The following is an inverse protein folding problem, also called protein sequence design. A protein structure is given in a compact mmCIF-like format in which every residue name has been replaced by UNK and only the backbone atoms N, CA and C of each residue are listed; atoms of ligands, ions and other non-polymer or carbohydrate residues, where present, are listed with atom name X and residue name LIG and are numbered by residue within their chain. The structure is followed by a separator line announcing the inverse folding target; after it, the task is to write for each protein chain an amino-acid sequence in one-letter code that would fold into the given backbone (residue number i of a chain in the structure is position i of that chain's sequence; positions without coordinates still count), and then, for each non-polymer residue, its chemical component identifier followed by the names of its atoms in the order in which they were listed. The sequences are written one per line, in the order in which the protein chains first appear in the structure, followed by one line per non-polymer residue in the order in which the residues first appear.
data_IF_094729840199
#
_entry.id   IF_094729840199
#
_cell.length_a   1.000
_cell.length_b   1.000
_cell.length_c   1.000
_cell.angle_alpha   90.00
_cell.angle_beta   90.00
_cell.angle_gamma   90.00
#
_symmetry.space_group_name_H-M   'P 1'
#
loop_
_entity.id
_entity.type
_entity.pdbx_description
1 polymer ?
#
# COMPACT_ATOMS: atom_id res chain seq x y z
N UNK A 1 14.57 14.57 15.69
CA UNK A 1 13.60 14.15 15.58
C UNK A 1 12.86 14.73 14.02
N UNK A 2 13.36 13.60 13.27
CA UNK A 2 13.08 13.67 12.18
C UNK A 2 12.06 13.63 11.72
N UNK A 3 11.75 14.70 11.13
CA UNK A 3 10.09 14.48 10.70
C UNK A 3 10.06 13.18 9.49
N UNK A 4 9.58 12.37 9.88
CA UNK A 4 8.52 10.97 9.16
C UNK A 4 7.91 11.52 8.12
N UNK A 5 8.09 13.03 7.48
CA UNK A 5 7.45 13.17 6.46
C UNK A 5 7.64 11.79 5.44
N UNK A 6 6.02 11.80 5.23
CA UNK A 6 5.81 10.21 4.75
C UNK A 6 6.69 9.82 3.55
N UNK A 7 7.30 8.98 3.85
CA UNK A 7 8.21 8.76 2.57
C UNK A 7 7.40 7.58 1.46
N UNK A 8 7.06 8.36 0.44
CA UNK A 8 6.18 8.10 -0.71
C UNK A 8 7.16 7.11 -1.43
N UNK A 9 8.07 6.92 -1.15
CA UNK A 9 9.24 5.96 -2.46
C UNK A 9 8.87 4.61 -2.37
N UNK A 10 8.04 4.15 -1.06
CA UNK A 10 7.67 2.79 -1.11
C UNK A 10 6.57 2.63 -2.38
N UNK A 11 5.58 3.68 -2.44
CA UNK A 11 4.36 3.84 -2.94
C UNK A 11 4.07 2.96 -4.36
N UNK A 12 5.17 3.16 -5.23
CA UNK A 12 5.26 3.26 -6.28
C UNK A 12 5.60 1.21 -6.74
N UNK A 13 6.51 0.98 -5.94
CA UNK A 13 6.92 -0.41 -5.72
C UNK A 13 5.83 -1.58 -5.18
N UNK A 14 5.39 -0.95 -4.32
CA UNK A 14 4.02 -1.82 -3.40
C UNK A 14 2.97 -1.96 -4.66
N UNK A 15 2.63 -0.44 -4.92
CA UNK A 15 1.56 -0.34 -6.18
C UNK A 15 1.75 -1.67 -7.76
N UNK A 16 3.38 -1.44 -7.77
CA UNK A 16 3.38 -2.16 -9.24
C UNK A 16 3.27 -3.44 -8.40
N UNK A 17 3.11 -3.90 -7.56
CA UNK A 17 3.63 -5.89 -6.91
C UNK A 17 1.98 -6.39 -6.47
N UNK A 18 0.81 -5.17 -6.20
CA UNK A 18 -0.14 -5.39 -5.54
C UNK A 18 -1.18 -6.02 -6.94
N UNK A 19 -1.15 -4.93 -8.34
CA UNK A 19 -1.88 -5.43 -9.21
C UNK A 19 -3.29 -5.62 -9.26
N UNK A 20 -3.87 -6.24 -10.12
CA UNK A 20 -5.58 -6.09 -9.95
C UNK A 20 -6.16 -7.20 -9.28
N UNK A 21 -5.20 -8.78 -8.85
CA UNK A 21 -6.00 -9.78 -8.28
C UNK A 21 -5.58 -9.39 -6.54
N UNK A 22 -6.31 -10.23 -5.80
CA UNK A 22 -5.91 -10.28 -4.88
C UNK A 22 -4.42 -10.85 -4.24
N UNK A 23 -3.92 -9.93 -3.52
CA UNK A 23 -2.36 -10.71 -3.46
C UNK A 23 -2.16 -10.32 -1.68
N UNK A 24 -1.24 -11.80 -1.43
CA UNK A 24 -0.92 -11.62 0.02
C UNK A 24 0.44 -10.84 -0.06
N UNK A 25 -0.30 -9.60 1.47
CA UNK A 25 0.80 -8.80 1.83
C UNK A 25 2.55 -9.02 1.65
N UNK A 26 2.15 -10.74 2.26
CA UNK A 26 4.01 -11.20 2.14
C UNK A 26 4.53 -11.60 1.08
N UNK A 27 3.85 -11.48 0.13
CA UNK A 27 3.98 -11.69 -1.63
C UNK A 27 4.47 -10.10 -2.11
N UNK A 28 4.11 -9.06 -1.77
CA UNK A 28 4.37 -7.72 -2.20
C UNK A 28 5.49 -7.75 -1.60
N UNK A 29 5.40 -7.59 -0.24
CA UNK A 29 6.76 -7.33 0.50
C UNK A 29 8.01 -8.04 -0.12
N UNK A 30 7.67 -9.40 -0.35
CA UNK A 30 9.08 -10.12 -1.25
C UNK A 30 9.14 -10.06 -2.10
N UNK A 31 8.36 -9.19 -3.31
CA UNK A 31 8.43 -8.63 -4.69
C UNK A 31 8.97 -7.10 -4.71
N UNK A 32 9.00 -6.13 -3.42
CA UNK A 32 9.52 -5.17 -3.28
C UNK A 32 10.69 -5.18 -2.72
N UNK A 33 11.32 -6.35 -1.68
CA UNK A 33 12.72 -6.89 -1.62
C UNK A 33 13.55 -7.39 -2.62
N UNK A 34 12.66 -7.73 -3.88
CA UNK A 34 13.47 -8.41 -4.78
C UNK A 34 13.92 -7.69 -6.01
N UNK A 35 12.84 -6.43 -5.88
CA UNK A 35 12.96 -5.23 -7.21
C UNK A 35 14.42 -4.56 -7.34
N UNK A 36 15.06 -5.02 -8.55
CA UNK A 36 16.37 -4.32 -8.43
C UNK A 36 16.77 -2.74 -8.12
N UNK A 37 17.76 -2.00 -7.38
CA UNK A 37 17.67 -1.45 -6.36
C UNK A 37 17.05 -0.65 -5.43
N UNK A 38 16.03 -1.54 -4.77
CA UNK A 38 15.61 -1.23 -3.67
C UNK A 38 16.91 -1.54 -2.13
N UNK A 39 16.77 -0.69 -1.62
CA UNK A 39 17.84 -0.64 -0.31
C UNK A 39 17.36 -1.36 0.83
N UNK A 40 17.97 -2.69 0.43
CA UNK A 40 17.51 -3.07 1.62
C UNK A 40 17.81 -3.33 3.24
N UNK A 41 18.98 -2.33 3.22
CA UNK A 41 19.15 -1.61 4.67
C UNK A 41 18.60 -0.42 5.30
N UNK A 42 18.18 -0.05 4.77
CA UNK A 42 17.15 1.03 4.77
C UNK A 42 15.58 0.42 5.50
N UNK A 43 14.86 0.02 4.84
CA UNK A 43 13.98 -0.68 5.09
C UNK A 43 13.91 -1.91 5.25
N UNK A 44 12.77 -2.68 6.46
CA UNK A 44 12.47 -3.58 7.01
C UNK A 44 11.08 -3.66 6.43
N UNK A 45 10.66 -5.00 6.48
CA UNK A 45 9.40 -5.84 5.89
C UNK A 45 8.19 -4.85 6.41
N UNK A 46 8.57 -4.66 7.84
CA UNK A 46 7.56 -3.71 8.59
C UNK A 46 6.98 -2.56 8.12
N UNK A 47 8.53 -1.85 7.46
CA UNK A 47 8.13 -0.37 6.98
C UNK A 47 7.00 -0.70 6.13
N UNK A 48 7.39 -1.70 5.14
CA UNK A 48 6.64 -1.72 3.78
C UNK A 48 5.19 -2.33 4.35
N UNK A 49 4.73 -3.14 5.17
CA UNK A 49 3.72 -3.46 5.88
C UNK A 49 2.76 -2.18 6.35
N UNK A 50 3.82 -1.57 7.23
CA UNK A 50 2.83 -0.09 7.56
C UNK A 50 2.60 0.98 6.65
N UNK A 51 3.53 0.81 5.68
CA UNK A 51 3.03 1.65 4.23
C UNK A 51 1.69 1.02 3.02
N UNK A 52 2.15 -0.27 2.80
CA UNK A 52 0.53 -1.40 2.87
C UNK A 52 -0.05 -0.37 3.78
N UNK A 53 -0.68 -0.14 4.95
CA UNK A 53 -1.78 -0.05 5.72
C UNK A 53 -2.22 1.33 5.30
N UNK A 54 -0.95 2.52 5.24
CA UNK A 54 -1.07 3.80 4.88
C UNK A 54 -2.30 4.20 3.30
N UNK A 55 -1.86 3.35 2.37
CA UNK A 55 -2.19 2.79 1.23
C UNK A 55 -3.93 2.62 1.12
N UNK A 56 -3.95 1.70 2.02
CA UNK A 56 -5.13 0.95 2.40
C UNK A 56 -6.05 2.30 2.77
N UNK A 57 -5.67 2.82 3.99
CA UNK A 57 -6.48 3.56 4.56
C UNK A 57 -7.06 4.84 3.35
N UNK A 58 -5.73 5.30 2.61
CA UNK A 58 -6.02 6.50 2.19
C UNK A 58 -6.94 5.73 0.34
N UNK A 59 -7.37 4.80 0.68
CA UNK A 59 -8.17 3.92 -0.50
C UNK A 59 -7.59 3.61 -1.77
N UNK A 60 -6.32 3.86 -1.97
CA UNK A 60 -4.94 3.21 -2.78
C UNK A 60 -5.67 2.01 -3.32
N UNK A 61 -5.76 1.11 -2.10
CA UNK A 61 -5.56 -0.31 -2.57
C UNK A 61 -6.89 -0.67 -1.60
N UNK A 62 -7.57 -1.95 -2.02
CA UNK A 62 -8.68 -2.59 -1.46
C UNK A 62 -7.70 -4.08 -0.51
N UNK A 63 -8.68 -4.17 0.93
CA UNK A 63 -8.24 -4.77 1.33
C UNK A 63 -9.09 -6.36 1.50
N UNK A 64 -8.74 -7.23 1.88
CA UNK A 64 -9.29 -8.56 2.74
C UNK A 64 -8.68 -8.92 4.04
N UNK A 65 -9.46 -9.42 4.79
CA UNK A 65 -8.54 -10.53 5.70
C UNK A 65 -8.15 -9.28 6.87
N UNK A 66 -6.91 -9.79 7.97
CA UNK A 66 -6.82 -8.79 8.73
C UNK A 66 -5.61 -8.47 8.76
N UNK A 67 -5.71 -7.23 8.50
CA UNK A 67 -4.29 -6.18 8.48
C UNK A 67 -3.96 -5.51 9.98
N UNK A 68 -4.35 -5.69 11.19
CA UNK A 68 -3.53 -5.86 12.47
C UNK A 68 -2.57 -6.85 12.19
N UNK A 69 -2.96 -8.10 11.32
CA UNK A 69 -2.02 -9.26 11.35
C UNK A 69 -1.67 -8.98 9.99
N UNK A 70 -0.71 -8.43 9.14
CA UNK A 70 -0.62 -8.72 7.55
C UNK A 70 -0.22 -9.43 6.82
N UNK A 71 0.26 -10.52 7.56
CA UNK A 71 1.11 -12.11 7.36
C UNK A 71 -0.47 -12.86 6.73
N UNK A 72 -1.46 -12.58 7.12
CA UNK A 72 -2.78 -12.78 6.76
C UNK A 72 -3.47 -11.98 6.15
N UNK A 73 -3.36 -10.83 5.49
CA UNK A 73 -4.00 -9.82 4.60
C UNK A 73 -3.21 -9.93 3.47
N UNK A 74 -4.80 -9.64 2.33
CA UNK A 74 -4.80 -9.55 1.06
C UNK A 74 -4.80 -8.13 0.77
N UNK A 75 -4.33 -7.75 -0.24
CA UNK A 75 -4.64 -6.68 -1.17
C UNK A 75 -4.65 -6.56 -2.21
N UNK A 76 -5.44 -5.47 -3.05
CA UNK A 76 -5.38 -5.20 -4.63
C UNK A 76 -5.46 -3.84 -4.85
N UNK A 77 -5.05 -3.14 -5.81
CA UNK A 77 -5.51 -2.12 -6.67
C UNK A 77 -7.09 -1.67 -6.25
N UNK A 78 -7.38 -0.33 -5.59
CA UNK A 78 -8.49 -0.32 -5.79
C UNK A 78 -8.90 0.18 -7.84
N UNK A 79 -10.01 -0.33 -7.92
CA UNK A 79 -10.24 0.56 -9.15
C UNK A 79 -10.85 2.21 -8.92
N UNK A 80 -10.03 2.85 -9.71
CA UNK A 80 -10.01 3.84 -10.06
C UNK A 80 -11.91 4.18 -10.52
N UNK A 81 -12.77 4.55 -9.19
CA UNK A 81 -14.19 5.01 -9.29
C UNK A 81 -14.33 5.76 -10.01
N UNK A 82 -14.97 6.37 -10.84
CA UNK A 82 -15.11 8.05 -11.26
C UNK A 82 -15.39 8.68 -9.66
N UNK A 83 -15.28 9.70 -9.02
CA UNK A 83 -15.22 10.62 -8.30
C UNK A 83 -16.56 10.66 -8.08
N UNK A 84 -17.43 10.02 -6.94
CA UNK A 84 -18.95 10.51 -7.15
C UNK A 84 -18.48 11.99 -7.08
N UNK A 85 -19.38 12.56 -7.85
CA UNK A 85 -19.49 14.26 -8.03
C UNK A 85 -19.94 14.61 -6.37
N UNK A 86 -19.08 15.10 -5.64
CA UNK A 86 -19.55 15.48 -4.35
C UNK A 86 -19.13 17.24 -4.39
N UNK A 87 -20.71 17.21 -5.62
CA UNK A 87 -20.92 19.00 -5.36
C UNK A 87 -21.78 19.27 -4.66
N UNK A 88 -21.54 19.18 -3.29
CA UNK A 88 -22.81 19.55 -2.72
C UNK A 88 -22.38 20.82 -2.23
N UNK A 89 -23.12 21.49 -3.23
CA UNK A 89 -24.19 22.68 -3.28
C UNK A 89 -25.31 22.34 -2.13
N UNK A 90 -25.03 23.46 -0.95
CA UNK A 90 -25.49 23.65 -0.21
C UNK A 90 -25.96 25.21 0.50
N UNK A 91 -25.60 26.37 -0.04
CA UNK A 91 -26.48 27.41 0.19
C UNK A 91 -25.53 28.83 0.73
#
# INVERSE_FOLDING_TARGET
MTDHGYDHTLDPLIMDNAGDDWQNVTTIISGVFDHAGFDKTAYSAQDIAERVYILVDSGRLDVQGNMRRWREGQVKLRPLLPKKGGDHGSD
#
